data_IF_424379412138
#
_entry.id   IF_424379412138
#
_cell.length_a   1.000
_cell.length_b   1.000
_cell.length_c   1.000
_cell.angle_alpha   90.00
_cell.angle_beta   90.00
_cell.angle_gamma   90.00
#
_symmetry.space_group_name_H-M   'P 1'
#
loop_
_entity.id
_entity.type
_entity.pdbx_description
1 polymer ?
#
# COMPACT_ATOMS: atom_id res chain seq x y z
N UNK A 1 -9.50 7.18 -10.19
CA UNK A 1 -10.57 7.58 -9.54
C UNK A 1 -11.44 6.64 -9.59
N UNK A 2 -12.81 7.20 -9.56
CA UNK A 2 -13.91 6.35 -9.55
C UNK A 2 -14.48 6.01 -11.03
N UNK A 3 -13.55 6.33 -12.10
CA UNK A 3 -14.10 6.11 -13.46
C UNK A 3 -12.91 5.03 -14.01
N UNK A 4 -12.01 4.52 -13.24
CA UNK A 4 -11.33 3.60 -13.72
C UNK A 4 -12.07 2.93 -12.74
N UNK A 5 -12.33 2.83 -11.60
CA UNK A 5 -12.68 1.67 -11.26
C UNK A 5 -14.40 1.14 -11.59
N UNK A 6 -15.01 1.74 -11.86
CA UNK A 6 -16.49 1.49 -12.72
C UNK A 6 -15.63 0.71 -14.48
N UNK A 7 -14.94 1.09 -14.74
CA UNK A 7 -14.24 0.66 -15.82
C UNK A 7 -13.83 -0.74 -16.02
N UNK A 8 -13.18 -1.14 -14.95
CA UNK A 8 -12.54 -2.40 -14.65
C UNK A 8 -13.60 -3.66 -14.00
N UNK A 9 -14.75 -2.93 -13.50
CA UNK A 9 -15.74 -3.43 -12.84
C UNK A 9 -16.87 -3.84 -14.39
N UNK A 10 -17.19 -2.95 -15.00
CA UNK A 10 -17.41 -3.06 -16.55
C UNK A 10 -16.87 -4.45 -17.43
N UNK A 11 -15.39 -4.34 -17.45
CA UNK A 11 -15.16 -5.20 -18.38
C UNK A 11 -14.36 -6.30 -17.75
N UNK A 12 -15.10 -6.92 -16.67
CA UNK A 12 -14.78 -7.88 -15.85
C UNK A 12 -15.99 -9.25 -16.42
N UNK A 13 -15.42 -9.97 -16.47
CA UNK A 13 -14.56 -11.13 -16.54
C UNK A 13 -13.49 -11.33 -16.96
N UNK A 14 -13.92 -10.68 -18.54
CA UNK A 14 -13.46 -10.82 -19.71
C UNK A 14 -12.00 -10.30 -19.62
N UNK A 15 -11.91 -8.87 -18.77
CA UNK A 15 -10.51 -8.23 -18.28
C UNK A 15 -10.40 -7.66 -17.25
N UNK A 16 -9.40 -7.53 -16.66
CA UNK A 16 -8.72 -6.80 -15.58
C UNK A 16 -7.96 -5.64 -15.94
N UNK A 17 -8.28 -4.45 -15.24
CA UNK A 17 -7.48 -3.47 -15.52
C UNK A 17 -6.97 -3.46 -13.79
N UNK A 18 -5.21 -3.47 -13.74
CA UNK A 18 -4.51 -3.41 -12.75
C UNK A 18 -3.88 -2.48 -12.64
N UNK A 19 -3.49 -1.37 -11.92
CA UNK A 19 -2.48 -0.10 -11.42
C UNK A 19 -1.33 -0.80 -11.22
N UNK A 20 -0.71 0.06 -12.48
CA UNK A 20 1.12 -0.47 -12.37
C UNK A 20 1.79 0.36 -11.76
N UNK A 21 1.66 0.24 -10.32
CA UNK A 21 2.55 0.56 -8.90
C UNK A 21 3.82 1.29 -8.99
N UNK A 22 4.84 1.12 -10.00
CA UNK A 22 5.93 1.64 -10.45
C UNK A 22 5.79 3.20 -10.71
N UNK A 23 4.32 3.45 -11.25
CA UNK A 23 4.01 4.84 -11.71
C UNK A 23 3.46 5.83 -10.60
N UNK A 24 3.78 5.54 -9.04
CA UNK A 24 3.73 6.23 -8.37
C UNK A 24 4.76 7.10 -8.22
N UNK A 25 4.81 8.17 -7.97
CA UNK A 25 5.45 9.23 -7.84
C UNK A 25 5.61 10.22 -8.83
N UNK A 26 5.07 9.74 -10.34
CA UNK A 26 5.14 10.19 -11.77
C UNK A 26 3.73 11.29 -12.05
N UNK A 27 4.03 11.96 -12.71
CA UNK A 27 2.81 12.75 -13.01
C UNK A 27 1.62 12.39 -13.51
N UNK A 28 1.16 11.26 -13.49
CA UNK A 28 0.27 10.25 -14.01
C UNK A 28 0.34 8.82 -13.71
N UNK A 29 -1.01 8.37 -13.16
CA UNK A 29 -0.79 7.16 -12.50
C UNK A 29 -0.99 6.34 -13.99
N UNK A 30 -0.56 4.94 -14.02
CA UNK A 30 -0.31 4.45 -15.30
C UNK A 30 -1.41 2.69 -15.00
N UNK A 31 -1.86 2.43 -15.68
CA UNK A 31 -3.35 1.00 -15.45
C UNK A 31 -3.19 0.35 -16.74
N UNK A 32 -3.00 -0.99 -16.61
CA UNK A 32 -2.52 -2.21 -17.67
C UNK A 32 -4.39 -2.84 -17.55
N UNK A 33 -4.39 -3.28 -18.68
CA UNK A 33 -5.64 -4.04 -19.11
C UNK A 33 -5.12 -5.15 -19.61
N UNK A 34 -5.52 -6.10 -19.10
CA UNK A 34 -5.07 -8.03 -19.80
C UNK A 34 -6.62 -8.46 -19.44
N UNK A 35 -6.45 -9.15 -20.27
CA UNK A 35 -7.39 -10.80 -20.50
C UNK A 35 -6.68 -11.04 -18.90
N UNK A 36 -7.96 -12.34 -18.33
CA UNK A 36 -8.52 -12.95 -17.33
C UNK A 36 -6.93 -14.39 -17.70
N UNK A 37 -6.92 -14.61 -18.80
CA UNK A 37 -5.83 -15.74 -19.04
C UNK A 37 -4.17 -15.03 -19.36
N UNK A 38 -4.32 -13.62 -19.62
CA UNK A 38 -2.88 -12.98 -19.77
C UNK A 38 -2.31 -12.86 -18.49
N UNK A 39 -3.53 -12.56 -17.61
CA UNK A 39 -2.93 -12.24 -15.60
C UNK A 39 -2.27 -13.63 -15.28
N UNK A 40 -3.20 -14.70 -15.66
CA UNK A 40 -2.96 -15.87 -15.04
C UNK A 40 -1.74 -16.85 -15.83
N UNK A 41 -1.27 -16.03 -16.84
CA UNK A 41 -0.08 -16.58 -17.46
C UNK A 41 1.23 -15.97 -17.35
N UNK A 42 0.87 -14.34 -16.92
CA UNK A 42 2.40 -13.70 -15.91
C UNK A 42 2.23 -14.10 -14.48
N UNK A 43 0.86 -14.59 -14.05
CA UNK A 43 1.17 -15.40 -12.51
C UNK A 43 1.81 -16.62 -12.72
N UNK A 44 1.82 -17.54 -13.52
CA UNK A 44 2.66 -18.85 -13.68
C UNK A 44 3.76 -18.73 -14.24
N UNK A 45 4.24 -17.88 -14.74
CA UNK A 45 5.46 -17.34 -15.75
C UNK A 45 6.42 -16.86 -14.36
N UNK A 46 5.93 -15.82 -13.43
CA UNK A 46 6.62 -14.63 -12.50
C UNK A 46 6.08 -15.27 -11.24
N UNK A 47 5.48 -15.98 -10.67
CA UNK A 47 4.65 -16.02 -9.88
C UNK A 47 3.17 -14.81 -9.58
N UNK A 48 2.49 -15.16 -8.83
CA UNK A 48 1.20 -14.52 -8.35
C UNK A 48 1.70 -13.11 -7.45
N UNK A 49 2.27 -13.51 -6.35
CA UNK A 49 3.48 -12.02 -5.47
C UNK A 49 3.80 -11.20 -5.88
N UNK A 50 5.04 -11.71 -7.24
CA UNK A 50 5.79 -10.62 -8.19
C UNK A 50 4.61 -9.90 -8.76
N UNK A 51 4.03 -10.51 -9.13
CA UNK A 51 2.82 -9.72 -10.37
C UNK A 51 2.02 -8.89 -9.68
N UNK A 52 1.27 -9.19 -8.80
CA UNK A 52 0.70 -8.35 -7.10
C UNK A 52 1.30 -7.19 -7.05
N UNK A 53 2.75 -7.45 -6.47
CA UNK A 53 3.72 -6.32 -6.02
C UNK A 53 3.85 -5.21 -7.51
N UNK A 54 3.65 -5.89 -8.81
CA UNK A 54 4.06 -4.59 -9.97
C UNK A 54 2.69 -3.60 -10.13
N UNK A 55 1.48 -4.69 -10.22
CA UNK A 55 0.12 -4.84 -10.73
C UNK A 55 -0.92 -5.13 -9.82
N UNK A 56 -1.11 -3.94 -9.18
CA UNK A 56 -2.33 -3.92 -7.69
C UNK A 56 -3.61 -4.35 -8.44
N UNK A 57 -4.06 -5.49 -8.03
CA UNK A 57 -5.42 -5.41 -8.36
C UNK A 57 -6.58 -4.42 -8.26
N UNK A 58 -7.19 -3.86 -8.73
CA UNK A 58 -8.08 -2.52 -8.60
C UNK A 58 -9.60 -2.90 -7.63
N UNK A 59 -10.34 -2.40 -7.29
CA UNK A 59 -11.69 -2.40 -6.58
C UNK A 59 -12.31 -1.11 -5.94
N UNK A 60 -12.92 -0.79 -5.81
CA UNK A 60 -14.47 -0.21 -5.37
C UNK A 60 -12.78 0.72 -3.76
N UNK A 61 -12.70 -0.32 -3.02
CA UNK A 61 -11.92 0.39 -1.73
C UNK A 61 -10.50 0.69 -1.93
N UNK A 62 -10.01 0.78 -3.26
CA UNK A 62 -8.52 0.95 -3.82
C UNK A 62 -8.10 2.43 -3.22
N UNK A 63 -7.08 2.82 -2.72
CA UNK A 63 -6.85 3.40 -2.01
C UNK A 63 -5.63 4.46 -2.88
N UNK A 64 -4.98 4.28 -4.50
CA UNK A 64 -3.71 4.82 -4.87
C UNK A 64 -3.98 5.82 -5.63
N UNK A 65 -5.37 6.77 -5.13
CA UNK A 65 -5.99 8.48 -5.90
C UNK A 65 -5.88 9.02 -4.39
N UNK A 66 -6.02 8.59 -3.34
CA UNK A 66 -6.21 9.20 -1.82
C UNK A 66 -4.67 9.28 -0.95
N UNK A 67 -3.80 9.19 -1.73
CA UNK A 67 -2.44 9.20 -0.89
C UNK A 67 -2.11 10.69 -0.89
N UNK A 68 -1.73 10.98 0.42
CA UNK A 68 -0.41 12.04 0.70
C UNK A 68 0.74 12.40 -0.07
N UNK A 69 1.27 13.08 0.30
CA UNK A 69 2.85 13.19 -0.10
C UNK A 69 3.69 12.46 0.83
N UNK A 70 3.53 12.58 1.66
CA UNK A 70 4.42 11.76 2.88
C UNK A 70 4.45 10.39 2.63
N UNK A 71 2.72 10.15 2.64
CA UNK A 71 2.66 8.14 1.96
C UNK A 71 3.35 8.21 1.02
N UNK A 72 3.18 8.74 -0.14
CA UNK A 72 4.14 8.63 -1.17
C UNK A 72 5.68 8.52 -1.46
N UNK A 73 6.29 9.56 -0.92
CA UNK A 73 7.39 9.26 -0.55
C UNK A 73 7.97 8.07 0.18
N UNK A 74 6.99 8.12 1.74
CA UNK A 74 7.31 6.57 2.11
C UNK A 74 7.24 5.50 1.51
N UNK A 75 6.29 5.86 1.28
CA UNK A 75 6.21 3.90 -0.18
C UNK A 75 7.31 3.71 -0.93
N UNK A 76 7.73 5.28 -1.96
CA UNK A 76 9.05 5.16 -3.18
C UNK A 76 10.14 4.38 -1.64
N UNK A 77 10.59 5.04 -1.14
CA UNK A 77 11.86 4.92 -0.19
C UNK A 77 11.58 3.13 0.80
N UNK A 78 10.28 2.61 0.84
CA UNK A 78 10.31 1.02 1.32
C UNK A 78 10.69 0.80 0.04
N UNK A 79 9.94 0.99 -1.12
CA UNK A 79 10.08 -0.38 -2.38
C UNK A 79 11.25 -0.11 -2.85
N UNK A 80 11.88 0.73 -2.82
CA UNK A 80 13.37 1.27 -3.54
C UNK A 80 14.56 0.15 -2.40
N UNK A 81 14.05 -0.10 -0.90
CA UNK A 81 14.63 -0.69 0.03
C UNK A 81 14.49 -2.30 0.28
N UNK A 82 13.10 -2.66 -0.71
CA UNK A 82 12.60 -4.38 -0.45
C UNK A 82 13.21 -5.33 -1.52
N UNK A 83 14.51 -5.33 -1.61
CA UNK A 83 14.83 -6.26 -2.55
C UNK A 83 13.96 -7.57 -1.93
N UNK A 84 13.12 -8.25 -3.18
CA UNK A 84 13.14 -9.45 -3.31
C UNK A 84 11.98 -9.42 -2.28
N UNK A 85 11.29 -8.75 -1.66
CA UNK A 85 9.93 -9.10 -0.37
C UNK A 85 8.52 -8.58 -2.10
N UNK A 86 8.12 -9.92 -2.63
CA UNK A 86 7.02 -9.32 -2.89
C UNK A 86 5.48 -9.17 -1.72
N UNK A 87 5.29 -8.29 -1.73
CA UNK A 87 4.24 -7.97 -0.83
C UNK A 87 3.61 -6.54 -1.83
N UNK A 88 2.03 -6.78 -1.45
CA UNK A 88 1.10 -6.10 -2.12
C UNK A 88 1.03 -4.90 -1.56
N UNK A 89 0.82 -3.25 -2.51
CA UNK A 89 0.59 -2.11 -2.33
C UNK A 89 -0.11 -2.18 -1.38
N UNK A 90 -1.15 -2.67 -0.83
CA UNK A 90 -2.37 -2.20 0.37
C UNK A 90 -1.58 -2.79 1.59
N UNK A 91 -0.75 -3.51 2.05
CA UNK A 91 -0.09 -4.18 2.68
C UNK A 91 0.98 -3.20 3.30
N UNK A 92 1.69 -2.74 2.20
CA UNK A 92 2.81 -1.34 2.08
C UNK A 92 1.94 -0.06 2.57
N UNK A 93 1.67 0.37 2.10
CA UNK A 93 -0.06 1.52 2.43
C UNK A 93 -0.14 0.99 4.28
N UNK A 94 -0.53 0.34 4.32
CA UNK A 94 -1.01 0.09 6.16
C UNK A 94 0.27 0.37 7.06
N UNK A 95 1.04 -0.49 6.53
CA UNK A 95 2.65 -0.11 7.18
C UNK A 95 2.93 1.05 7.32
N UNK A 96 2.90 1.72 5.85
CA UNK A 96 3.78 2.90 6.22
C UNK A 96 2.48 4.05 7.05
N UNK A 97 1.51 3.74 6.61
CA UNK A 97 0.44 4.69 7.88
C UNK A 97 0.55 4.03 9.43
N UNK A 98 0.96 3.07 9.81
CA UNK A 98 1.33 2.91 10.92
C UNK A 98 2.83 3.47 11.27
N UNK A 99 3.58 3.76 10.67
CA UNK A 99 4.79 4.19 11.20
C UNK A 99 4.53 5.67 11.29
N UNK A 100 3.51 6.13 10.10
CA UNK A 100 3.38 7.66 9.92
C UNK A 100 2.58 8.21 10.90
N UNK A 101 1.86 7.11 11.68
CA UNK A 101 1.41 7.65 13.13
C UNK A 101 2.50 7.69 14.03
N UNK A 102 3.38 6.58 14.32
CA UNK A 102 4.22 6.78 15.22
C UNK A 102 5.18 7.82 15.11
N UNK A 103 5.19 8.68 13.90
CA UNK A 103 6.44 9.62 13.93
C UNK A 103 5.39 10.93 14.23
N UNK A 104 4.14 11.18 13.94
CA UNK A 104 3.17 12.51 14.45
C UNK A 104 2.86 12.15 16.27
N UNK A 105 3.03 11.16 16.81
CA UNK A 105 2.84 11.21 17.59
C UNK A 105 3.81 11.35 18.91
N UNK A 106 5.29 11.18 18.21
CA UNK A 106 5.95 11.63 19.16
C UNK A 106 6.55 13.22 18.38
N UNK A 107 6.11 13.78 17.33
CA UNK A 107 5.93 15.14 17.23
C UNK A 107 4.85 16.26 18.40
N UNK A 108 4.00 15.42 18.61
CA UNK A 108 2.85 15.97 19.03
C UNK A 108 3.06 16.15 20.60
N UNK A 109 3.73 14.69 21.31
CA UNK A 109 5.08 14.72 22.35
C UNK A 109 5.68 16.42 22.58
N UNK A 110 6.37 16.46 22.00
CA UNK A 110 7.64 17.12 21.56
C UNK A 110 7.29 18.73 21.60
N UNK A 111 6.10 18.70 20.59
CA UNK A 111 5.67 20.09 20.60
C UNK A 111 4.59 20.55 21.53
N UNK A 112 4.45 19.63 22.60
CA UNK A 112 3.37 20.08 24.07
C UNK A 112 2.18 19.49 23.63
N UNK A 113 1.44 18.71 22.70
CA UNK A 113 0.28 18.82 22.26
C UNK A 113 -1.26 17.90 22.96
N UNK A 114 0.39 16.70 23.57
CA UNK A 114 -0.58 15.72 24.51
C UNK A 114 0.30 15.50 25.38
N UNK A 115 0.25 15.40 26.72
CA UNK A 115 0.87 15.08 28.14
C UNK A 115 1.58 14.05 28.10
N UNK A 116 2.35 13.46 28.79
CA UNK A 116 3.09 12.34 28.90
C UNK A 116 2.06 11.15 29.01
N UNK A 117 0.89 11.26 29.73
CA UNK A 117 0.16 9.91 29.77
C UNK A 117 -0.87 9.71 28.69
N UNK A 118 -0.95 10.09 28.10
CA UNK A 118 -1.71 11.16 26.67
C UNK A 118 -0.78 9.69 25.53
N UNK A 119 0.70 9.93 26.06
CA UNK A 119 1.43 9.89 24.53
C UNK A 119 1.65 8.44 24.95
N UNK A 120 2.14 7.61 26.16
CA UNK A 120 2.15 6.21 26.86
C UNK A 120 0.77 5.64 26.28
N UNK A 121 -0.36 5.86 26.59
CA UNK A 121 -1.91 5.18 26.27
C UNK A 121 -1.25 4.91 24.76
N UNK A 122 -1.31 5.89 23.99
CA UNK A 122 -1.35 6.11 22.16
C UNK A 122 0.11 5.43 21.51
N UNK A 123 1.37 5.12 22.62
CA UNK A 123 2.19 4.23 22.31
C UNK A 123 2.03 3.04 22.24
N UNK A 124 1.62 2.40 23.43
CA UNK A 124 1.35 1.12 23.86
C UNK A 124 0.09 0.72 22.38
N UNK A 125 -0.82 1.18 22.41
CA UNK A 125 -2.05 1.07 21.24
C UNK A 125 -1.15 0.97 20.18
N UNK A 126 -0.07 1.50 19.49
CA UNK A 126 0.75 1.35 18.30
C UNK A 126 1.34 0.84 18.31
N UNK A 127 2.57 0.18 19.15
CA UNK A 127 2.70 -0.75 19.12
C UNK A 127 2.37 -2.35 18.99
N UNK A 128 0.96 -2.38 19.88
CA UNK A 128 0.04 -3.11 19.40
C UNK A 128 -0.46 -3.50 18.00
N UNK A 129 -0.94 -2.11 17.67
CA UNK A 129 -1.06 -2.40 16.27
C UNK A 129 0.37 -2.57 15.18
N UNK A 130 1.51 -2.64 15.67
CA UNK A 130 2.60 -2.94 14.84
C UNK A 130 2.57 -4.76 14.82
N UNK A 131 2.84 -4.74 16.58
CA UNK A 131 3.01 -6.22 16.88
C UNK A 131 2.07 -7.31 15.87
N UNK A 132 0.46 -6.60 15.29
CA UNK A 132 -0.31 -7.73 14.89
C UNK A 132 -0.42 -7.54 13.63
N UNK A 133 0.37 -6.01 12.81
CA UNK A 133 0.83 -6.20 11.47
C UNK A 133 1.62 -6.98 11.31
N UNK A 134 2.95 -7.64 11.70
CA UNK A 134 4.00 -8.20 11.77
C UNK A 134 3.38 -9.44 11.86
N UNK A 135 2.94 -10.26 13.16
CA UNK A 135 2.18 -11.23 13.02
C UNK A 135 1.33 -12.01 12.00
N UNK A 136 0.57 -11.08 11.26
CA UNK A 136 -0.32 -11.13 10.41
C UNK A 136 0.61 -11.14 8.86
N UNK A 137 1.50 -10.43 8.68
CA UNK A 137 2.58 -10.08 7.50
C UNK A 137 3.73 -10.65 7.61
N UNK A 138 4.26 -10.71 8.55
CA UNK A 138 5.57 -10.90 8.88
C UNK A 138 6.68 -9.48 8.70
N UNK A 139 8.21 -9.52 9.36
CA UNK A 139 8.45 -8.56 8.88
C UNK A 139 8.77 -7.04 7.89
N UNK A 140 8.68 -6.48 8.00
CA UNK A 140 8.81 -5.38 6.80
C UNK A 140 10.07 -5.25 6.61
N UNK A 141 10.64 -5.58 5.64
CA UNK A 141 12.47 -4.60 5.37
C UNK A 141 12.26 -3.59 4.73
#
# INVERSE_FOLDING_TARGET
DVTIKYFNDFVKPDYEVRWFVESLGNDTLGFTVLSGAEWAKLDDEFGADTVRYYFEPIDFESDMFNLDMDEVFALLALRENSEGVNTEFSTQLDWIRIINKEKNLTEQKENGQIDLKQYMVAKKELQQSKDDFIAAHGPMK
#
